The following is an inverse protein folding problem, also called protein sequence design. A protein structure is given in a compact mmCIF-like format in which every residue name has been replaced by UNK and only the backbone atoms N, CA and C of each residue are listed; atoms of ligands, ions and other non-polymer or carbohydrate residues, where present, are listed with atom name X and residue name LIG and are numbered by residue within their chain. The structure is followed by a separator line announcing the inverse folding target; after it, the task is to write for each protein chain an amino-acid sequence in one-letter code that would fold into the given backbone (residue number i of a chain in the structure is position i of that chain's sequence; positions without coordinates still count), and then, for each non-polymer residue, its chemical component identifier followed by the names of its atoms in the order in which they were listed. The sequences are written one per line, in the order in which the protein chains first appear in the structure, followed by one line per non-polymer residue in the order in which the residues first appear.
data_IF_849121847626
#
_entry.id   IF_849121847626
#
_cell.length_a   1.000
_cell.length_b   1.000
_cell.length_c   1.000
_cell.angle_alpha   90.00
_cell.angle_beta   90.00
_cell.angle_gamma   90.00
#
_symmetry.space_group_name_H-M   'P 1'
#
loop_
_entity.id
_entity.type
_entity.pdbx_description
1 polymer ?
#
# COMPACT_ATOMS: atom_id res chain seq x y z
N UNK A 1 -14.32 2.53 -6.80
CA UNK A 1 -13.44 3.58 -6.53
C UNK A 1 -14.59 3.92 -5.47
N UNK A 2 -15.77 4.00 -5.62
CA UNK A 2 -16.88 3.88 -4.59
C UNK A 2 -16.70 2.93 -3.14
N UNK A 3 -16.48 1.67 -3.56
CA UNK A 3 -16.74 0.70 -2.71
C UNK A 3 -15.00 1.19 -1.84
N UNK A 4 -14.01 1.84 -2.39
CA UNK A 4 -13.19 1.44 -1.41
C UNK A 4 -13.47 3.01 -0.14
N UNK A 5 -14.38 3.57 -0.52
CA UNK A 5 -14.88 5.05 0.39
C UNK A 5 -15.86 4.71 1.05
N UNK A 6 -16.65 3.68 1.18
CA UNK A 6 -17.63 2.87 1.74
C UNK A 6 -17.09 2.21 3.23
N UNK A 7 -15.51 1.43 2.62
CA UNK A 7 -15.05 -0.20 3.53
C UNK A 7 -13.63 1.05 4.38
N UNK A 8 -13.10 1.67 4.05
CA UNK A 8 -12.27 2.70 4.32
C UNK A 8 -12.87 3.99 4.47
N UNK A 9 -13.74 4.16 5.16
CA UNK A 9 -14.22 5.75 5.49
C UNK A 9 -12.96 7.09 6.35
N UNK A 10 -12.33 6.36 6.51
CA UNK A 10 -10.96 7.34 7.40
C UNK A 10 -10.16 7.40 6.44
N UNK A 11 -10.00 7.31 5.54
CA UNK A 11 -9.14 7.37 4.36
C UNK A 11 -9.62 8.62 2.87
N UNK A 12 -8.73 9.98 3.46
CA UNK A 12 -9.44 10.92 2.23
C UNK A 12 -9.79 10.27 0.66
N UNK A 13 -10.60 11.05 0.64
CA UNK A 13 -11.25 10.20 -1.19
C UNK A 13 -10.23 11.14 -2.02
N UNK A 14 -9.30 11.98 -1.77
CA UNK A 14 -8.65 12.07 -2.55
C UNK A 14 -7.09 11.44 -2.88
N UNK A 15 -6.98 10.74 -1.51
CA UNK A 15 -6.09 9.74 -1.15
C UNK A 15 -6.05 8.81 -1.45
N UNK A 16 -7.15 8.03 -1.64
CA UNK A 16 -7.92 7.02 -1.79
C UNK A 16 -8.26 6.48 -3.77
N UNK A 17 -8.20 7.78 -4.13
CA UNK A 17 -8.37 8.04 -5.71
C UNK A 17 -7.18 8.11 -6.26
N UNK A 18 -6.32 8.65 -5.35
CA UNK A 18 -4.99 8.74 -6.24
C UNK A 18 -4.22 7.41 -6.34
N UNK A 19 -4.40 6.76 -5.04
CA UNK A 19 -3.58 5.50 -4.34
C UNK A 19 -4.22 4.29 -5.75
N UNK A 20 -5.54 4.06 -5.92
CA UNK A 20 -6.15 3.17 -7.21
C UNK A 20 -5.66 3.48 -8.65
N UNK A 21 -5.82 5.29 -8.83
CA UNK A 21 -5.40 5.40 -10.13
C UNK A 21 -3.87 5.25 -10.53
N UNK A 22 -2.93 5.44 -9.38
CA UNK A 22 -1.57 5.12 -9.51
C UNK A 22 -1.53 3.65 -9.79
N UNK A 23 -1.98 3.03 -8.70
CA UNK A 23 -2.00 1.45 -8.76
C UNK A 23 -2.42 0.47 -9.97
N UNK A 24 -3.45 1.35 -10.33
CA UNK A 24 -4.58 0.68 -11.48
C UNK A 24 -4.28 0.64 -12.74
N UNK A 25 -3.80 2.36 -12.73
CA UNK A 25 -3.75 2.80 -14.11
C UNK A 25 -2.06 3.55 -14.82
N UNK A 26 -1.02 2.77 -13.87
CA UNK A 26 0.52 3.09 -14.03
C UNK A 26 1.28 1.95 -13.74
N UNK A 27 0.84 1.50 -12.09
CA UNK A 27 1.91 0.47 -12.25
C UNK A 27 1.46 -1.37 -12.53
N UNK A 28 0.20 -1.51 -12.54
CA UNK A 28 -0.99 -2.69 -12.95
C UNK A 28 -0.19 -2.86 -14.51
N UNK A 29 -0.81 -1.51 -15.33
CA UNK A 29 0.19 -1.80 -16.71
C UNK A 29 0.54 -2.26 -16.96
N UNK A 30 1.94 -1.42 -16.57
CA UNK A 30 3.48 -1.44 -16.45
C UNK A 30 3.82 -3.01 -15.88
N UNK A 31 3.27 -3.93 -15.53
CA UNK A 31 3.75 -5.18 -14.64
C UNK A 31 5.07 -4.62 -13.73
N UNK A 32 4.30 -3.92 -12.59
CA UNK A 32 5.66 -3.26 -11.50
C UNK A 32 4.99 -3.71 -10.71
N UNK A 33 5.58 -5.07 -9.80
CA UNK A 33 5.21 -5.42 -8.46
C UNK A 33 5.36 -4.13 -7.47
N UNK A 34 3.97 -3.85 -6.79
CA UNK A 34 4.41 -2.95 -5.73
C UNK A 34 3.67 -2.98 -4.07
N UNK A 35 4.17 -2.63 -3.44
CA UNK A 35 3.10 -2.63 -1.75
C UNK A 35 3.05 -1.10 -1.31
N UNK A 36 2.11 -0.25 -1.47
CA UNK A 36 1.87 0.58 -1.17
C UNK A 36 1.14 1.05 0.44
N UNK A 37 1.32 0.78 1.24
CA UNK A 37 0.62 1.55 2.50
C UNK A 37 0.44 2.90 3.18
N UNK A 38 -1.06 3.45 3.26
CA UNK A 38 -1.74 4.30 3.28
C UNK A 38 -2.26 4.44 5.17
N UNK A 39 -1.92 5.28 5.82
CA UNK A 39 -2.11 5.48 7.28
C UNK A 39 -3.15 6.72 7.05
N UNK A 40 -4.11 6.27 8.75
CA UNK A 40 -5.01 7.30 9.12
C UNK A 40 -4.79 8.35 9.50
N UNK A 41 -5.27 9.28 9.07
CA UNK A 41 -4.94 10.69 10.71
C UNK A 41 -4.62 9.97 12.22
N UNK A 42 -3.62 10.30 12.67
CA UNK A 42 -3.45 9.67 13.82
C UNK A 42 -2.51 8.84 14.30
N UNK A 43 -2.13 8.29 13.32
CA UNK A 43 -0.92 7.36 13.08
C UNK A 43 0.12 7.79 12.82
N UNK A 44 1.36 7.34 13.14
CA UNK A 44 2.91 7.70 13.04
C UNK A 44 3.76 6.81 12.84
N UNK A 45 3.98 6.73 11.55
CA UNK A 45 5.46 5.73 11.17
C UNK A 45 6.49 5.93 11.65
N UNK A 46 6.81 6.88 12.48
CA UNK A 46 7.94 6.87 13.26
C UNK A 46 7.99 5.75 14.01
N UNK A 47 6.95 5.93 14.72
CA UNK A 47 6.82 4.87 15.85
C UNK A 47 7.07 3.11 15.71
N UNK A 48 6.49 3.09 14.53
CA UNK A 48 6.81 1.84 14.44
C UNK A 48 8.27 1.22 14.00
N UNK A 49 7.62 -0.39 14.16
CA UNK A 49 9.34 -0.86 14.29
C UNK A 49 8.90 -1.63 12.64
N UNK A 50 10.11 -0.85 11.80
CA UNK A 50 10.14 -1.35 10.48
C UNK A 50 11.59 -1.62 10.18
N UNK A 51 12.04 -2.76 9.42
CA UNK A 51 12.99 -3.35 8.91
C UNK A 51 14.11 -2.38 8.70
N UNK A 52 13.52 -1.84 7.40
CA UNK A 52 14.15 -0.81 6.66
C UNK A 52 13.37 0.11 6.28
N UNK A 53 14.17 1.41 6.15
CA UNK A 53 13.63 2.48 5.57
C UNK A 53 14.44 3.59 4.61
N UNK A 54 13.63 4.02 4.10
CA UNK A 54 14.68 5.16 3.33
C UNK A 54 13.77 6.59 3.36
N UNK A 55 14.42 7.59 3.17
CA UNK A 55 13.47 9.25 3.32
C UNK A 55 12.90 9.50 1.74
N UNK A 56 11.67 9.32 1.85
CA UNK A 56 11.21 9.61 0.59
C UNK A 56 11.82 11.38 -0.01
N UNK A 57 11.81 11.12 -1.32
CA UNK A 57 11.75 12.81 -1.90
C UNK A 57 10.57 13.62 -2.06
N UNK A 58 9.97 14.87 -1.73
CA UNK A 58 8.60 15.10 -1.64
C UNK A 58 7.96 14.63 -2.86
N UNK A 59 6.94 13.88 -2.79
CA UNK A 59 6.28 12.97 -3.70
C UNK A 59 4.58 13.11 -2.99
N UNK A 60 4.34 13.58 -3.90
CA UNK A 60 2.51 12.63 -3.31
C UNK A 60 1.82 12.00 -4.42
N UNK A 61 0.99 10.98 -3.55
CA UNK A 61 0.03 10.42 -4.71
C UNK A 61 -1.18 10.90 -5.31
N UNK A 62 -1.56 11.94 -4.12
CA UNK A 62 -2.88 13.01 -4.83
C UNK A 62 -1.94 13.90 -6.09
N UNK A 63 -1.05 13.44 -6.48
CA UNK A 63 -0.45 14.96 -7.54
C UNK A 63 -0.30 13.99 -8.43
N UNK A 64 -0.76 13.82 -10.14
CA UNK A 64 -0.66 13.02 -10.96
C UNK A 64 0.93 13.93 -11.72
N UNK A 65 1.13 14.96 -11.13
CA UNK A 65 2.45 14.92 -12.07
C UNK A 65 3.76 14.71 -11.29
N UNK A 66 3.38 14.21 -10.44
CA UNK A 66 4.77 13.15 -9.42
C UNK A 66 4.58 11.41 -9.87
N UNK A 67 3.46 11.09 -10.68
CA UNK A 67 3.56 9.77 -10.76
C UNK A 67 4.94 9.32 -11.78
N UNK A 68 4.99 9.96 -12.51
CA UNK A 68 6.20 9.58 -13.26
C UNK A 68 7.72 9.41 -12.28
N UNK A 69 7.55 10.07 -11.61
CA UNK A 69 8.96 9.69 -10.36
C UNK A 69 8.33 9.00 -9.49
N UNK A 70 7.31 8.66 -9.20
CA UNK A 70 6.64 7.82 -8.50
C UNK A 70 6.76 6.22 -9.13
N UNK A 71 6.66 6.32 -9.96
CA UNK A 71 6.51 5.15 -11.22
C UNK A 71 8.22 4.73 -10.94
N UNK A 72 9.01 5.48 -11.58
CA UNK A 72 10.36 5.26 -11.30
C UNK A 72 11.22 4.98 -9.85
N UNK A 73 10.64 5.25 -8.59
CA UNK A 73 10.76 4.92 -7.11
C UNK A 73 10.46 3.98 -6.86
N UNK A 74 8.83 3.43 -7.29
CA UNK A 74 8.34 2.21 -6.80
C UNK A 74 8.83 0.93 -7.55
N UNK A 75 9.56 1.24 -9.35
CA UNK A 75 10.27 0.02 -9.84
C UNK A 75 11.87 -0.87 -9.28
N UNK A 76 12.08 0.36 -8.76
CA UNK A 76 13.73 0.14 -8.07
C UNK A 76 13.21 -0.23 -7.02
N UNK A 77 12.52 -0.37 -6.12
CA UNK A 77 12.07 -0.70 -4.28
C UNK A 77 11.21 -2.08 -4.19
N UNK A 78 11.77 -3.21 -4.07
CA UNK A 78 10.99 -4.39 -4.08
C UNK A 78 9.85 -4.17 -2.66
N UNK A 79 10.45 -3.31 -1.67
CA UNK A 79 9.93 -3.91 -0.35
C UNK A 79 8.85 -1.94 -0.64
N UNK A 80 8.21 -1.92 0.77
CA UNK A 80 6.70 -1.70 0.76
C UNK A 80 6.90 0.40 0.75
N UNK A 81 6.35 0.86 0.36
CA UNK A 81 6.39 2.61 0.56
C UNK A 81 5.04 2.67 1.36
N UNK A 82 5.32 3.95 2.27
CA UNK A 82 4.69 4.54 3.27
C UNK A 82 4.82 5.63 2.62
N UNK A 83 2.88 5.67 3.01
CA UNK A 83 2.33 7.12 2.57
C UNK A 83 1.06 7.77 3.69
N UNK A 84 1.78 8.91 3.98
CA UNK A 84 1.16 9.39 5.17
C UNK A 84 -0.98 9.73 4.84
N UNK A 85 -1.71 10.35 5.65
CA UNK A 85 -2.96 10.27 5.12
C UNK A 85 -3.39 11.49 4.34
N UNK A 86 -2.52 12.27 3.86
CA UNK A 86 -2.75 13.40 3.22
C UNK A 86 -2.13 13.03 1.63
N UNK A 87 -1.50 11.98 1.88
CA UNK A 87 -0.99 11.46 0.15
C UNK A 87 0.31 11.40 0.16
N UNK A 88 1.43 12.21 1.12
CA UNK A 88 2.95 12.31 1.12
C UNK A 88 3.44 11.28 0.93
N UNK A 89 4.24 10.70 0.28
CA UNK A 89 5.23 9.61 0.39
C UNK A 89 6.36 10.09 1.36
N UNK A 90 6.50 8.82 2.39
CA UNK A 90 7.36 9.27 3.34
C UNK A 90 8.44 8.29 3.58
N UNK A 91 8.19 7.35 3.58
CA UNK A 91 9.72 5.90 3.28
C UNK A 91 9.17 5.38 1.92
N UNK A 92 10.46 4.89 1.42
CA UNK A 92 10.74 3.92 0.30
C UNK A 92 11.47 2.60 1.45
N UNK A 93 11.48 2.03 0.69
CA UNK A 93 11.83 0.33 0.93
C UNK A 93 11.84 -0.12 2.15
N UNK A 94 10.66 -0.21 2.64
CA UNK A 94 9.94 -0.47 3.80
C UNK A 94 9.46 -2.03 3.68
N UNK A 95 10.97 -2.61 4.78
CA UNK A 95 10.41 -4.18 5.38
C UNK A 95 9.29 -4.34 6.32
N UNK A 96 7.90 -4.82 6.17
CA UNK A 96 6.78 -4.66 6.70
C UNK A 96 7.22 -5.79 7.84
N UNK A 97 7.17 -5.62 9.11
CA UNK A 97 6.85 -6.41 9.77
C UNK A 97 5.63 -7.00 10.29
N UNK A 98 5.24 -8.34 10.64
CA UNK A 98 4.29 -8.79 11.17
C UNK A 98 4.29 -9.47 13.01
N UNK A 99 3.38 -9.17 13.42
CA UNK A 99 3.59 -10.44 14.92
C UNK A 99 3.18 -11.42 14.81
N UNK A 100 3.69 -12.44 15.59
CA UNK A 100 2.87 -13.96 15.47
C UNK A 100 1.75 -13.81 15.83
N UNK A 101 0.64 -12.68 16.40
CA UNK A 101 -0.56 -13.23 16.29
C UNK A 101 -1.02 -12.83 15.09
N UNK A 102 -0.39 -12.06 13.87
CA UNK A 102 -1.01 -12.21 12.58
C UNK A 102 -0.62 -13.02 11.54
N UNK A 103 0.62 -13.31 12.09
CA UNK A 103 0.74 -14.81 11.34
C UNK A 103 0.20 -16.09 11.65
N UNK A 104 -0.45 -15.97 12.76
CA UNK A 104 -1.50 -17.22 13.05
C UNK A 104 -3.12 -17.01 12.66
N UNK A 105 -3.22 -15.68 12.67
CA UNK A 105 -4.48 -15.16 12.40
C UNK A 105 -4.62 -14.75 10.41
N UNK A 106 -3.47 -14.88 9.79
CA UNK A 106 -3.46 -14.95 8.63
C UNK A 106 -2.87 -15.79 8.12
N UNK A 107 -3.57 -16.79 7.06
CA UNK A 107 -3.02 -18.17 6.69
C UNK A 107 -3.09 -17.67 5.44
N UNK A 108 -2.00 -17.19 4.45
CA UNK A 108 -2.49 -17.13 3.12
C UNK A 108 -1.64 -18.09 2.47
N UNK A 109 -1.91 -18.63 1.30
CA UNK A 109 -0.76 -19.38 0.61
C UNK A 109 -0.74 -18.48 -0.90
N UNK A 110 -0.93 -17.42 -0.95
CA UNK A 110 -0.39 -16.14 -1.67
C UNK A 110 1.05 -15.85 -1.84
N UNK A 111 1.81 -15.08 -2.91
CA UNK A 111 3.10 -14.85 -2.84
C UNK A 111 3.24 -13.46 -1.42
N UNK A 112 4.82 -13.56 -0.87
CA UNK A 112 5.40 -13.32 0.20
C UNK A 112 4.62 -11.56 -0.16
N UNK A 113 4.94 -10.88 -0.82
CA UNK A 113 4.42 -9.25 -0.89
C UNK A 113 2.69 -9.57 -0.37
N UNK A 114 1.62 -10.68 -0.75
CA UNK A 114 0.84 -10.51 -0.91
C UNK A 114 -0.17 -11.31 1.19
N UNK A 115 1.07 -11.80 1.26
CA UNK A 115 1.09 -12.52 2.75
C UNK A 115 1.39 -11.20 4.00
N UNK A 116 2.81 -10.36 3.07
CA UNK A 116 3.35 -9.45 4.30
C UNK A 116 2.09 -8.57 4.22
N UNK A 117 1.97 -8.04 3.81
CA UNK A 117 0.85 -6.73 3.42
C UNK A 117 -0.66 -7.25 4.12
N UNK A 118 -1.15 -8.43 3.75
CA UNK A 118 -2.15 -8.71 4.59
C UNK A 118 -1.99 -8.95 6.14
N UNK A 119 -0.91 -9.11 6.66
CA UNK A 119 -0.44 -9.61 7.64
C UNK A 119 -0.10 -8.54 8.64
N UNK A 120 0.50 -7.20 8.01
CA UNK A 120 0.48 -5.80 8.35
C UNK A 120 -0.49 -5.40 8.75
N UNK A 121 -1.58 -5.20 7.39
CA UNK A 121 -2.82 -5.00 7.77
C UNK A 121 -4.17 -5.44 9.09
N UNK A 122 -3.79 -6.64 9.25
CA UNK A 122 -3.97 -7.26 10.59
C UNK A 122 -3.48 -6.36 11.77
N UNK A 123 -2.11 -6.36 11.99
CA UNK A 123 -2.05 -5.36 13.12
C UNK A 123 -1.65 -4.04 13.08
N UNK A 124 -1.88 -3.46 12.09
CA UNK A 124 -2.71 -1.93 11.90
C UNK A 124 -3.65 -1.80 10.97
N UNK A 125 -5.29 -2.03 11.90
CA UNK A 125 -5.46 -1.42 11.33
C UNK A 125 -6.59 -0.33 10.65
N UNK A 126 -5.56 0.52 10.85
CA UNK A 126 -6.04 2.18 10.45
C UNK A 126 -5.09 2.15 9.47
N UNK A 127 -4.49 1.23 8.71
CA UNK A 127 -3.45 1.27 7.18
C UNK A 127 -4.68 0.93 6.39
N UNK A 128 -4.28 1.27 5.05
CA UNK A 128 -5.05 0.75 3.74
C UNK A 128 -3.70 0.63 3.04
N UNK A 129 -3.45 -1.17 2.57
CA UNK A 129 -2.51 -1.24 1.76
C UNK A 129 -2.94 -1.76 0.01
N UNK A 130 -2.39 -1.34 -0.43
CA UNK A 130 -2.42 -1.91 -2.08
C UNK A 130 -1.58 -2.55 -2.49
N UNK A 131 -1.13 -3.94 -2.79
CA UNK A 131 -0.35 -4.65 -3.67
C UNK A 131 -0.68 -5.03 -4.45
N UNK A 132 0.29 -4.72 -6.03
CA UNK A 132 -0.20 -4.72 -7.30
C UNK A 132 1.17 -5.69 -7.31
N UNK A 133 0.64 -6.84 -7.96
CA UNK A 133 1.01 -7.91 -8.92
C UNK A 133 1.92 -7.65 -9.68
N UNK A 134 3.09 -8.50 -9.79
CA UNK A 134 3.94 -7.78 -11.45
C UNK A 134 2.87 -8.82 -12.74
N UNK A 135 2.05 -9.60 -11.88
CA UNK A 135 0.35 -10.07 -13.16
C UNK A 135 -0.27 -9.33 -13.57
N UNK A 136 -0.47 -8.53 -12.83
CA UNK A 136 -1.45 -7.46 -13.14
C UNK A 136 -2.55 -7.07 -12.09
N UNK A 137 -2.93 -7.94 -11.15
CA UNK A 137 -3.61 -7.98 -10.24
C UNK A 137 -3.46 -6.54 -9.53
N UNK A 138 -4.25 -5.79 -8.43
CA UNK A 138 -4.13 -4.98 -7.31
C UNK A 138 -5.57 -5.35 -6.32
N UNK A 139 -5.06 -5.82 -5.05
CA UNK A 139 -5.49 -6.15 -3.95
C UNK A 139 -5.49 -5.20 -3.19
N UNK A 140 -6.25 -5.00 -2.47
CA UNK A 140 -6.18 -4.15 -1.53
C UNK A 140 -6.61 -4.53 -0.29
N UNK A 141 -5.94 -4.78 0.98
CA UNK A 141 -5.76 -4.94 2.18
C UNK A 141 -6.27 -4.21 3.63
N UNK A 142 -7.19 -4.31 4.40
CA UNK A 142 -7.48 -3.74 5.58
C UNK A 142 -7.74 -4.46 6.58
N UNK A 143 -7.94 -4.23 7.66
CA UNK A 143 -7.88 -5.45 9.10
C UNK A 143 -7.57 -6.51 8.81
N UNK A 144 -6.50 -6.83 7.76
CA UNK A 144 -5.97 -8.60 7.61
C UNK A 144 -7.47 -9.26 6.49
N UNK A 145 -7.62 -8.11 5.67
CA UNK A 145 -8.97 -8.63 4.76
C UNK A 145 -8.74 -8.24 3.09
N UNK A 146 -8.95 -8.93 2.33
CA UNK A 146 -9.08 -8.17 1.15
C UNK A 146 -10.27 -7.77 1.11
N UNK A 147 -10.25 -6.26 0.44
CA UNK A 147 -11.88 -5.22 0.75
C UNK A 147 -11.49 -4.58 -1.04
N UNK A 148 -10.59 -5.04 -1.89
CA UNK A 148 -10.80 -5.05 -3.35
C UNK A 148 -9.71 -5.54 -3.79
N UNK A 149 -10.40 -6.00 -5.15
CA UNK A 149 -9.31 -6.50 -6.00
C UNK A 149 -9.75 -6.45 -7.56
N UNK A 150 -8.78 -6.13 -8.21
CA UNK A 150 -8.97 -6.53 -9.72
C UNK A 150 -8.94 -7.41 -10.17
N UNK A 151 -9.47 -7.80 -11.46
CA UNK A 151 -9.60 -8.90 -12.14
C UNK A 151 -7.67 -8.78 -13.02
N UNK A 152 -7.27 -10.11 -12.99
CA UNK A 152 -6.06 -10.08 -13.79
C UNK A 152 -6.56 -9.87 -15.37
N UNK A 153 -5.23 -9.60 -16.10
CA UNK A 153 -5.23 -8.78 -17.46
C UNK A 153 -4.63 -9.99 -18.17
#
# INVERSE_FOLDING_TARGET
LGGLREVAPGLDPAVAEGLLDLAVHWLSPARVGATIVVHEEGFAWASMDVATKFRAPRLSITNRRHYPALFASLQQHDLATLVTADGSVEYLGVGLRSSPEAERAVDSDRGMRHRSAQRFSYDHPSTTTAVVSENGPVTIFRGGRAIGLTAPR
#
